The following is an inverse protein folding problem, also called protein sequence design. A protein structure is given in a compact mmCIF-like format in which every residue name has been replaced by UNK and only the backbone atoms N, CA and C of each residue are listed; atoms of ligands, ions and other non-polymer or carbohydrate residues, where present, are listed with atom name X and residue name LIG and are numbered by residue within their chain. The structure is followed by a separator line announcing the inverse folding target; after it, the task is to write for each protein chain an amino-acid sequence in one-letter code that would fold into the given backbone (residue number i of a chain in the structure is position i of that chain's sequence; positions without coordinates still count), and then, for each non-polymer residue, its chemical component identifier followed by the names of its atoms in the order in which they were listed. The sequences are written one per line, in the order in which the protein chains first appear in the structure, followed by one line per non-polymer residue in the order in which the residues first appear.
data_IF_903124647343
#
_entry.id   IF_903124647343
#
_cell.length_a   1.000
_cell.length_b   1.000
_cell.length_c   1.000
_cell.angle_alpha   90.00
_cell.angle_beta   90.00
_cell.angle_gamma   90.00
#
_symmetry.space_group_name_H-M   'P 1'
#
loop_
_entity.id
_entity.type
_entity.pdbx_description
1 polymer ?
#
# COMPACT_ATOMS: atom_id res chain seq x y z
N UNK A 1 36.88 49.77 12.02
CA UNK A 1 36.55 48.29 13.14
C UNK A 1 35.33 48.07 12.88
N UNK A 2 34.35 48.22 12.14
CA UNK A 2 33.01 48.24 11.83
C UNK A 2 32.53 46.71 11.33
N UNK A 3 33.24 46.37 10.29
CA UNK A 3 33.55 45.12 9.80
C UNK A 3 33.46 43.81 10.61
N UNK A 4 34.25 43.81 11.47
CA UNK A 4 34.66 43.15 12.55
C UNK A 4 32.97 42.53 13.29
N UNK A 5 32.29 43.52 13.37
CA UNK A 5 31.24 43.57 14.35
C UNK A 5 29.98 43.28 13.67
N UNK A 6 30.13 43.25 11.97
CA UNK A 6 29.14 43.29 11.08
C UNK A 6 29.23 41.69 10.94
N UNK A 7 30.40 41.07 10.93
CA UNK A 7 30.70 39.30 10.06
C UNK A 7 29.57 38.87 11.05
N UNK A 8 30.13 38.64 12.46
CA UNK A 8 29.03 37.62 13.07
C UNK A 8 26.89 37.91 13.15
N UNK A 9 26.68 39.09 13.10
CA UNK A 9 25.65 39.52 12.89
C UNK A 9 25.03 38.77 11.21
N UNK A 10 25.93 39.03 10.21
CA UNK A 10 25.72 38.52 8.76
C UNK A 10 25.44 36.98 9.12
N UNK A 11 26.35 36.45 9.45
CA UNK A 11 26.48 34.84 9.38
C UNK A 11 25.47 34.21 10.40
N UNK A 12 25.22 34.78 11.59
CA UNK A 12 23.64 34.68 12.49
C UNK A 12 22.41 34.75 11.25
N UNK A 13 21.74 35.64 10.75
CA UNK A 13 21.59 36.08 9.67
C UNK A 13 21.45 34.71 9.07
N UNK A 14 22.14 34.29 8.50
CA UNK A 14 22.13 33.70 7.61
C UNK A 14 22.01 32.19 8.30
N UNK A 15 22.59 31.62 9.23
CA UNK A 15 22.38 30.59 10.18
C UNK A 15 20.88 30.33 10.36
N UNK A 16 20.11 31.71 10.59
CA UNK A 16 18.95 31.45 11.22
C UNK A 16 18.16 30.94 10.11
N UNK A 17 18.61 31.71 8.89
CA UNK A 17 17.84 31.44 7.99
C UNK A 17 17.78 30.14 7.78
N UNK A 18 19.00 29.72 7.29
CA UNK A 18 19.39 28.07 7.09
C UNK A 18 18.17 27.08 8.49
N UNK A 19 18.15 27.78 9.09
CA UNK A 19 17.10 26.60 10.20
C UNK A 19 15.88 26.89 10.04
N UNK A 20 15.65 28.06 9.86
CA UNK A 20 14.03 28.11 9.67
C UNK A 20 13.71 27.40 8.45
N UNK A 21 14.47 27.40 7.10
CA UNK A 21 14.40 26.83 6.14
C UNK A 21 14.31 24.95 5.98
N UNK A 22 15.22 24.54 7.10
CA UNK A 22 15.69 23.42 7.46
C UNK A 22 14.35 22.87 8.20
N UNK A 23 13.79 23.56 9.09
CA UNK A 23 12.68 23.49 10.23
C UNK A 23 11.24 23.53 9.40
N UNK A 24 11.18 24.26 8.03
CA UNK A 24 9.48 23.92 6.93
C UNK A 24 9.44 22.85 6.30
N UNK A 25 11.00 22.45 5.63
CA UNK A 25 11.04 21.08 4.86
C UNK A 25 11.43 19.37 5.45
N UNK A 26 11.33 19.84 7.54
CA UNK A 26 10.88 19.05 7.90
C UNK A 26 9.27 18.84 8.30
N UNK A 27 8.44 20.07 8.58
CA UNK A 27 7.14 20.40 8.56
C UNK A 27 6.13 19.76 7.32
N UNK A 28 6.93 19.93 6.24
CA UNK A 28 6.67 20.05 4.83
C UNK A 28 6.51 18.28 4.57
N UNK A 29 7.56 17.64 5.25
CA UNK A 29 8.26 15.86 5.03
C UNK A 29 6.79 15.62 5.64
N UNK A 30 6.70 15.47 6.69
CA UNK A 30 6.47 15.04 8.16
C UNK A 30 4.63 15.00 8.04
N UNK A 31 4.04 16.33 7.15
CA UNK A 31 2.81 16.59 6.94
C UNK A 31 2.43 15.58 5.94
N UNK A 32 3.51 15.28 4.94
CA UNK A 32 3.27 14.66 3.76
C UNK A 32 3.20 12.59 4.43
N UNK A 33 4.17 12.56 5.08
CA UNK A 33 4.16 11.50 5.45
C UNK A 33 3.11 11.21 6.50
N UNK A 34 2.37 11.89 7.59
CA UNK A 34 0.86 11.61 7.37
C UNK A 34 0.13 10.97 6.83
N UNK A 35 -0.16 12.13 5.56
CA UNK A 35 -1.13 11.76 5.00
C UNK A 35 -0.62 10.36 3.53
N UNK A 36 0.33 10.06 3.84
CA UNK A 36 0.67 8.37 3.24
C UNK A 36 0.48 7.54 4.37
N UNK A 37 1.06 7.76 5.26
CA UNK A 37 0.22 6.98 6.49
C UNK A 37 -1.03 6.59 6.78
N UNK A 38 -1.87 7.18 6.81
CA UNK A 38 -3.17 7.31 7.01
C UNK A 38 -4.20 6.47 5.69
N UNK A 39 -3.52 7.03 4.22
CA UNK A 39 -4.11 5.92 3.01
C UNK A 39 -3.20 4.87 3.39
N UNK A 40 -2.20 4.16 4.18
CA UNK A 40 -1.96 3.14 4.00
C UNK A 40 -2.74 2.28 5.06
N UNK A 41 -3.25 3.14 6.25
CA UNK A 41 -3.89 2.16 6.78
C UNK A 41 -5.28 2.48 6.61
N UNK A 42 -5.82 2.91 5.84
CA UNK A 42 -7.40 2.64 5.17
C UNK A 42 -7.43 1.31 4.50
N UNK A 43 -6.32 1.32 3.28
CA UNK A 43 -6.31 0.15 2.67
C UNK A 43 -6.27 -1.36 3.54
N UNK A 44 -5.46 -0.96 4.42
CA UNK A 44 -5.19 -1.94 5.84
C UNK A 44 -6.09 -2.30 6.24
N UNK A 45 -7.57 -1.18 6.53
CA UNK A 45 -8.41 -1.49 7.78
C UNK A 45 -9.39 -2.37 6.59
N UNK A 46 -9.69 -1.99 5.36
CA UNK A 46 -10.78 -2.53 3.84
C UNK A 46 -9.87 -4.07 3.93
N UNK A 47 -8.71 -4.34 4.33
CA UNK A 47 -8.18 -5.44 4.18
C UNK A 47 -8.31 -6.62 5.08
N UNK A 48 -8.64 -5.92 6.15
CA UNK A 48 -9.04 -6.77 7.78
C UNK A 48 -9.49 -7.86 7.40
N UNK A 49 -11.06 -7.83 6.36
CA UNK A 49 -11.74 -8.82 6.05
C UNK A 49 -10.92 -10.25 5.94
N UNK A 50 -9.52 -10.05 5.14
CA UNK A 50 -8.94 -11.32 4.81
C UNK A 50 -8.25 -11.75 6.01
N UNK A 51 -8.17 -12.00 6.93
CA UNK A 51 -7.94 -12.35 8.39
C UNK A 51 -9.46 -13.32 8.51
N UNK A 52 -10.59 -12.69 8.14
CA UNK A 52 -11.52 -13.44 8.68
C UNK A 52 -11.84 -14.44 7.61
N UNK A 53 -11.50 -14.62 6.36
CA UNK A 53 -11.61 -15.86 5.57
C UNK A 53 -11.43 -15.03 3.88
N UNK A 54 -12.29 -15.67 3.03
CA UNK A 54 -12.10 -14.97 1.98
C UNK A 54 -13.10 -13.72 1.54
N UNK A 55 -12.84 -12.82 1.23
CA UNK A 55 -13.14 -11.51 0.95
C UNK A 55 -13.70 -11.80 -0.52
N UNK A 56 -14.91 -10.90 -0.42
CA UNK A 56 -15.80 -11.19 -1.88
C UNK A 56 -15.28 -10.16 -3.02
N UNK A 57 -15.60 -10.67 -3.83
CA UNK A 57 -15.28 -9.58 -5.29
C UNK A 57 -15.47 -8.11 -4.96
N UNK A 58 -16.39 -7.52 -4.74
CA UNK A 58 -16.47 -6.22 -4.27
C UNK A 58 -15.64 -5.74 -3.43
N UNK A 59 -15.40 -6.52 -2.21
CA UNK A 59 -14.69 -6.30 -1.36
C UNK A 59 -12.82 -5.78 -1.49
N UNK A 60 -12.29 -6.84 -2.63
CA UNK A 60 -11.50 -6.87 -3.03
C UNK A 60 -11.41 -5.89 -3.84
N UNK A 61 -11.96 -5.77 -5.15
CA UNK A 61 -11.83 -4.29 -6.17
C UNK A 61 -12.03 -3.17 -5.11
N UNK A 62 -13.07 -2.63 -4.45
CA UNK A 62 -12.52 -1.48 -3.25
C UNK A 62 -11.28 -1.15 -2.75
N UNK A 63 -11.06 -2.53 -2.29
CA UNK A 63 -9.65 -2.26 -1.49
C UNK A 63 -8.66 -1.98 -2.43
N UNK A 64 -8.52 -2.68 -3.72
CA UNK A 64 -7.55 -2.91 -4.68
C UNK A 64 -7.15 -1.04 -5.35
N UNK A 65 -8.42 -0.38 -5.05
CA UNK A 65 -8.30 1.20 -6.12
C UNK A 65 -7.77 1.79 -4.76
N UNK A 66 -7.90 1.55 -3.59
CA UNK A 66 -7.17 2.65 -2.38
C UNK A 66 -5.25 1.85 -2.49
N UNK A 67 -4.53 0.81 -3.09
CA UNK A 67 -3.81 0.81 -3.09
C UNK A 67 -2.60 1.60 -4.01
N UNK A 68 -2.74 2.03 -5.04
CA UNK A 68 -2.49 2.97 -5.86
C UNK A 68 -2.35 4.45 -5.25
N UNK A 69 -3.24 5.07 -4.57
CA UNK A 69 -2.68 6.55 -3.86
C UNK A 69 -1.88 5.98 -2.97
N UNK A 70 -2.07 5.46 -1.75
CA UNK A 70 -0.82 4.78 -1.14
C UNK A 70 -0.07 4.55 -1.82
N UNK A 71 0.21 3.68 -2.37
CA UNK A 71 1.83 3.52 -2.88
C UNK A 71 2.65 5.19 -3.46
N UNK A 72 1.67 5.65 -4.40
CA UNK A 72 1.98 7.13 -4.80
C UNK A 72 3.18 7.82 -3.41
N UNK A 73 1.55 7.92 -2.48
CA UNK A 73 2.21 9.11 -1.84
C UNK A 73 3.44 8.69 -1.22
N UNK A 74 3.62 7.23 -0.69
CA UNK A 74 4.62 6.82 0.29
C UNK A 74 6.20 6.86 -0.46
N UNK A 75 5.37 6.90 -2.09
CA UNK A 75 7.21 7.22 -3.11
C UNK A 75 7.54 8.30 -3.07
N UNK A 76 6.58 9.65 -3.22
CA UNK A 76 6.54 11.05 -2.73
C UNK A 76 7.41 11.26 -2.08
N UNK A 77 7.10 10.86 -0.65
CA UNK A 77 7.46 11.02 0.86
C UNK A 77 9.01 10.41 0.94
N UNK A 78 9.13 9.30 -0.27
CA UNK A 78 10.93 8.58 0.28
C UNK A 78 11.51 9.30 -0.67
N UNK A 79 11.12 9.97 -1.65
CA UNK A 79 11.97 10.88 -2.68
C UNK A 79 11.80 12.21 -2.43
N UNK A 80 10.98 12.95 -1.45
CA UNK A 80 11.43 13.79 -0.76
C UNK A 80 12.36 14.30 -0.22
N UNK A 81 12.51 13.01 1.20
CA UNK A 81 13.24 12.94 2.49
C UNK A 81 14.44 12.73 1.57
N UNK A 82 14.60 11.62 0.49
CA UNK A 82 16.32 11.56 0.07
C UNK A 82 16.56 12.88 -0.72
N UNK A 83 15.79 13.60 -1.38
CA UNK A 83 15.96 15.49 -1.84
C UNK A 83 16.82 16.23 -0.59
N UNK A 84 15.67 16.25 0.31
CA UNK A 84 16.58 17.00 1.63
C UNK A 84 17.20 16.20 2.52
N UNK A 85 17.94 14.87 2.59
CA UNK A 85 18.63 14.82 2.97
C UNK A 85 20.57 14.91 2.70
N UNK A 86 20.34 15.02 1.14
CA UNK A 86 21.36 15.89 0.32
C UNK A 86 21.75 16.99 1.00
N UNK A 87 23.12 17.06 1.89
CA UNK A 87 23.65 18.11 2.10
C UNK A 87 23.08 18.65 3.61
N UNK A 88 22.27 17.65 4.14
CA UNK A 88 21.60 17.53 5.34
C UNK A 88 22.89 16.98 6.79
N UNK A 89 22.85 17.58 8.14
CA UNK A 89 24.01 17.23 8.68
C UNK A 89 23.41 17.38 10.15
N UNK A 90 24.14 16.65 11.13
CA UNK A 90 23.53 16.62 12.38
C UNK A 90 22.12 16.44 12.54
N UNK A 91 21.38 16.90 13.45
CA UNK A 91 20.45 16.82 14.17
C UNK A 91 19.30 16.61 12.92
N UNK A 92 19.64 17.48 12.24
CA UNK A 92 18.50 17.57 10.52
C UNK A 92 18.53 16.13 10.20
N UNK A 93 19.82 15.79 10.08
CA UNK A 93 19.91 14.64 9.06
C UNK A 93 19.53 12.93 9.84
N UNK A 94 19.38 13.20 11.01
CA UNK A 94 18.79 12.62 12.42
C UNK A 94 17.38 12.30 12.44
N UNK A 95 17.06 13.47 12.01
CA UNK A 95 15.13 13.62 11.83
C UNK A 95 14.85 12.86 10.76
N UNK A 96 15.26 13.52 9.72
CA UNK A 96 15.16 12.93 8.27
C UNK A 96 15.72 11.41 8.26
N UNK A 97 16.46 11.22 8.92
CA UNK A 97 16.28 9.44 8.54
C UNK A 97 15.27 8.51 9.28
N UNK A 98 14.75 9.06 10.64
CA UNK A 98 14.01 8.99 10.97
C UNK A 98 12.47 8.76 10.34
N UNK A 99 12.33 9.67 9.97
CA UNK A 99 11.20 9.83 9.18
C UNK A 99 10.96 8.86 7.82
N UNK A 100 12.57 8.71 7.19
CA UNK A 100 12.65 7.94 6.17
C UNK A 100 12.27 6.55 6.55
N UNK A 101 12.64 5.60 8.10
CA UNK A 101 12.40 4.70 8.61
C UNK A 101 11.10 4.62 8.75
N UNK A 102 10.19 5.28 9.10
CA UNK A 102 8.72 5.49 9.05
C UNK A 102 7.96 5.01 7.62
N UNK A 103 8.70 6.16 7.00
CA UNK A 103 7.92 5.79 5.51
C UNK A 103 8.42 4.29 4.51
N UNK A 104 9.46 4.04 5.56
CA UNK A 104 9.95 2.54 4.63
C UNK A 104 9.01 1.75 5.64
N UNK A 105 8.72 1.72 6.98
CA UNK A 105 7.79 0.99 7.64
C UNK A 105 6.36 0.92 6.66
N UNK A 106 5.81 2.04 6.54
CA UNK A 106 4.34 2.56 5.93
C UNK A 106 4.54 1.60 4.66
N UNK A 107 5.40 1.74 3.56
CA UNK A 107 6.12 1.06 2.52
C UNK A 107 6.10 -0.58 2.60
N UNK A 108 6.15 -1.36 3.63
CA UNK A 108 6.74 -2.49 3.87
C UNK A 108 5.02 -3.10 4.25
N UNK A 109 4.29 -2.20 5.08
CA UNK A 109 3.16 -2.49 5.85
C UNK A 109 2.25 -2.62 4.09
N UNK A 110 2.18 -1.77 3.81
CA UNK A 110 1.49 -1.52 2.41
C UNK A 110 1.38 -2.70 1.18
N UNK A 111 3.08 -3.57 1.19
CA UNK A 111 3.44 -4.23 0.34
C UNK A 111 2.76 -5.70 1.17
N UNK A 112 2.76 -5.89 2.22
CA UNK A 112 2.00 -6.93 3.35
C UNK A 112 0.52 -7.23 2.65
N UNK A 113 -0.20 -5.62 2.53
CA UNK A 113 -1.78 -5.98 2.30
C UNK A 113 -1.71 -6.04 0.95
N UNK A 114 -1.28 -5.99 0.11
CA UNK A 114 -1.12 -6.10 -1.96
C UNK A 114 -0.99 -8.05 -1.71
N UNK A 115 0.11 -8.25 -0.83
CA UNK A 115 0.24 -9.62 -0.81
C UNK A 115 -1.06 -10.03 0.13
N UNK A 116 -1.49 -9.72 0.83
CA UNK A 116 -2.47 -10.64 1.54
C UNK A 116 -4.04 -10.34 0.08
N UNK A 117 -3.68 -9.14 -0.35
CA UNK A 117 -5.50 -9.22 -1.76
C UNK A 117 -5.11 -9.78 -2.77
N UNK A 118 -3.51 -10.23 -3.24
CA UNK A 118 -2.88 -11.03 -4.45
C UNK A 118 -3.46 -12.40 -4.12
N UNK A 119 -3.72 -13.45 -2.85
CA UNK A 119 -4.24 -14.34 -2.41
C UNK A 119 -5.71 -14.51 -2.28
N UNK A 120 -6.50 -13.17 -2.10
CA UNK A 120 -7.97 -13.18 -1.90
C UNK A 120 -7.83 -13.63 -3.46
N UNK A 121 -7.74 -12.55 -4.26
CA UNK A 121 -7.71 -12.46 -5.66
C UNK A 121 -7.62 -14.43 -6.48
N UNK A 122 -6.97 -14.89 -5.83
CA UNK A 122 -6.04 -16.68 -6.30
C UNK A 122 -7.68 -16.92 -5.44
N UNK A 123 -7.33 -16.54 -4.42
CA UNK A 123 -9.00 -17.41 -3.93
C UNK A 123 -10.08 -17.47 -4.71
N UNK A 124 -10.57 -16.38 -4.75
CA UNK A 124 -11.57 -15.96 -5.63
C UNK A 124 -11.39 -16.74 -7.04
N UNK A 125 -10.93 -16.88 -7.86
CA UNK A 125 -10.46 -17.42 -8.67
C UNK A 125 -10.64 -19.06 -8.92
N UNK A 126 -9.92 -19.23 -7.83
CA UNK A 126 -10.36 -21.37 -7.39
C UNK A 126 -11.71 -21.44 -6.99
N UNK A 127 -12.21 -20.76 -6.47
CA UNK A 127 -13.93 -20.60 -6.00
C UNK A 127 -15.02 -20.39 -7.58
N UNK A 128 -14.35 -20.01 -7.92
CA UNK A 128 -14.86 -19.89 -9.65
C UNK A 128 -14.54 -20.80 -10.20
N UNK A 129 -14.01 -21.69 -10.47
CA UNK A 129 -13.51 -22.55 -11.00
C UNK A 129 -13.73 -24.00 -10.58
N UNK A 130 -14.39 -24.20 -8.93
CA UNK A 130 -14.74 -24.78 -8.16
C UNK A 130 -15.91 -24.99 -8.88
N UNK A 131 -16.57 -24.24 -8.96
CA UNK A 131 -18.22 -23.97 -9.07
C UNK A 131 -18.65 -24.32 -10.58
N UNK A 132 -17.78 -24.02 -11.25
CA UNK A 132 -18.04 -24.46 -12.47
C UNK A 132 -17.60 -25.88 -12.75
N UNK A 133 -16.43 -26.34 -12.32
CA UNK A 133 -16.07 -27.69 -12.51
C UNK A 133 -17.81 -28.85 -11.84
N UNK A 134 -17.82 -28.22 -10.61
CA UNK A 134 -19.54 -28.77 -10.19
C UNK A 134 -20.38 -29.23 -11.08
N UNK A 135 -20.29 -27.71 -11.63
CA UNK A 135 -21.33 -27.79 -12.62
C UNK A 135 -21.50 -28.87 -14.02
N UNK A 136 -20.78 -28.92 -14.28
CA UNK A 136 -20.03 -29.54 -15.28
C UNK A 136 -20.39 -30.93 -14.84
N UNK A 137 -19.86 -31.40 -13.81
CA UNK A 137 -19.99 -32.80 -13.09
C UNK A 137 -21.18 -32.99 -13.48
N UNK A 138 -22.21 -32.28 -12.55
CA UNK A 138 -23.69 -32.46 -12.85
C UNK A 138 -24.30 -32.78 -14.06
N UNK A 139 -23.95 -32.12 -15.08
CA UNK A 139 -24.17 -31.71 -16.46
C UNK A 139 -24.26 -33.69 -16.74
N UNK A 140 -22.79 -33.81 -16.80
CA UNK A 140 -22.04 -34.85 -16.96
C UNK A 140 -22.87 -36.29 -16.09
N UNK A 141 -23.24 -36.27 -14.83
CA UNK A 141 -24.13 -37.22 -14.10
C UNK A 141 -25.04 -37.10 -15.04
N UNK A 142 -26.12 -36.51 -15.18
CA UNK A 142 -27.30 -36.09 -16.01
C UNK A 142 -27.18 -36.95 -17.12
N UNK A 143 -25.87 -36.80 -18.17
CA UNK A 143 -26.22 -37.26 -19.60
C UNK A 143 -25.98 -38.61 -19.63
N UNK A 144 -24.98 -39.11 -18.30
CA UNK A 144 -24.51 -40.46 -18.27
C UNK A 144 -25.83 -41.61 -17.80
N UNK A 145 -27.09 -41.04 -16.41
CA UNK A 145 -28.19 -41.48 -16.28
C UNK A 145 -29.48 -40.95 -17.63
N UNK A 146 -29.31 -40.66 -18.79
CA UNK A 146 -30.36 -40.47 -19.66
C UNK A 146 -29.38 -41.56 -20.57
N UNK A 147 -28.44 -41.82 -20.78
CA UNK A 147 -27.84 -42.39 -21.72
C UNK A 147 -28.22 -44.58 -20.54
N UNK A 148 -28.36 -44.44 -19.67
CA UNK A 148 -28.48 -45.55 -18.87
C UNK A 148 -30.25 -45.62 -19.24
N UNK A 149 -30.97 -45.02 -18.79
CA UNK A 149 -32.66 -45.03 -19.35
C UNK A 149 -33.05 -45.40 -20.98
N UNK A 150 -31.91 -44.77 -21.70
CA UNK A 150 -32.12 -45.09 -23.18
C UNK A 150 -31.79 -46.65 -23.70
N UNK A 151 -30.50 -47.25 -22.69
CA UNK A 151 -30.01 -48.32 -23.26
C UNK A 151 -30.57 -49.39 -22.57
N UNK A 152 -31.66 -49.20 -21.13
CA UNK A 152 -32.69 -49.80 -20.61
C UNK A 152 -33.27 -50.78 -22.15
N UNK A 153 -33.26 -51.85 -22.24
CA UNK A 153 -34.29 -52.64 -23.34
C UNK A 153 -35.74 -52.03 -23.20
N UNK A 154 -36.53 -51.09 -24.27
CA UNK A 154 -37.91 -51.37 -24.26
C UNK A 154 -38.15 -53.00 -24.41
N UNK A 155 -38.61 -53.54 -23.25
CA UNK A 155 -39.27 -54.78 -23.35
C UNK A 155 -39.96 -54.69 -24.11
N UNK A 156 -40.45 -55.68 -25.41
CA UNK A 156 -41.74 -56.02 -25.80
C UNK A 156 -42.43 -56.91 -24.78
#
# INVERSE_FOLDING_TARGET
ESQRKLNPFKKFKLELAQRVHARKALEEVTAKLGDAELEVEKVSMMSAASDRGQMSESEVSAADELIRPAAELVVVVLKLVETRQKGSQGMLKEELDSIKDRALQSKSDLDKVVGSLQKQREGLAAQQMLSLALEKVDRAEESLIKCQEAELPRGG
#
